data_IF_858780749219
#
_entry.id   IF_858780749219
#
_cell.length_a   1.000
_cell.length_b   1.000
_cell.length_c   1.000
_cell.angle_alpha   90.00
_cell.angle_beta   90.00
_cell.angle_gamma   90.00
#
_symmetry.space_group_name_H-M   'P 1'
#
loop_
_entity.id
_entity.type
_entity.pdbx_description
1 polymer ?
#
# COMPACT_ATOMS: atom_id res chain seq x y z
N UNK A 1 -1.41 13.87 -7.82
CA UNK A 1 -0.88 12.89 -7.46
C UNK A 1 -0.10 12.31 -8.05
N UNK A 2 1.41 11.87 -7.99
CA UNK A 2 2.03 10.75 -8.32
C UNK A 2 2.48 9.44 -7.91
N UNK A 3 2.27 8.69 -8.69
CA UNK A 3 2.56 7.30 -8.77
C UNK A 3 3.41 6.38 -9.40
N UNK A 4 4.07 5.60 -9.13
CA UNK A 4 5.10 4.60 -9.64
C UNK A 4 4.36 3.68 -10.93
N UNK A 5 5.34 3.18 -12.07
CA UNK A 5 4.50 2.83 -12.54
C UNK A 5 4.36 1.19 -12.78
N UNK A 6 4.44 0.70 -11.24
CA UNK A 6 3.61 -0.41 -10.72
C UNK A 6 2.14 -0.34 -9.66
N UNK A 7 1.96 0.41 -9.03
CA UNK A 7 1.39 0.95 -8.74
C UNK A 7 -0.15 1.45 -10.33
N UNK A 8 0.52 2.30 -11.43
CA UNK A 8 -0.38 2.44 -12.35
C UNK A 8 -0.18 1.17 -12.95
N UNK A 9 0.91 0.23 -13.64
CA UNK A 9 0.18 -1.23 -13.94
C UNK A 9 -0.92 -1.85 -13.23
N UNK A 10 -1.43 -1.59 -11.98
CA UNK A 10 -1.72 -2.39 -11.00
C UNK A 10 -3.33 -1.70 -11.41
N UNK A 11 -3.54 -0.18 -11.16
CA UNK A 11 -4.55 0.18 -11.36
C UNK A 11 -5.10 -0.07 -12.84
N UNK A 12 -4.91 -0.09 -13.92
CA UNK A 12 -4.82 -0.04 -15.09
C UNK A 12 -5.72 -1.66 -15.43
N UNK A 13 -5.06 -2.62 -14.63
CA UNK A 13 -5.56 -4.25 -14.18
C UNK A 13 -6.84 -3.91 -13.65
N UNK A 14 -7.01 -3.12 -12.60
CA UNK A 14 -8.08 -3.24 -12.23
C UNK A 14 -9.08 -2.51 -12.93
N UNK A 15 -8.97 -1.31 -13.82
CA UNK A 15 -9.88 -0.82 -14.17
C UNK A 15 -11.17 -1.25 -14.76
N UNK A 16 -11.23 -2.73 -15.21
CA UNK A 16 -12.41 -3.58 -15.42
C UNK A 16 -13.29 -4.13 -14.33
N UNK A 17 -12.66 -3.95 -12.83
CA UNK A 17 -13.40 -4.33 -11.65
C UNK A 17 -14.29 -2.86 -11.15
N UNK A 18 -13.60 -1.59 -11.56
CA UNK A 18 -14.43 -0.35 -11.12
C UNK A 18 -13.52 0.68 -12.12
N UNK A 19 -14.55 1.56 -12.43
CA UNK A 19 -14.20 2.87 -13.14
C UNK A 19 -13.70 4.04 -11.93
N UNK A 20 -14.31 4.01 -10.91
CA UNK A 20 -13.55 4.59 -9.50
C UNK A 20 -12.17 5.04 -9.39
N UNK A 21 -11.59 4.06 -9.55
CA UNK A 21 -10.11 3.84 -9.61
C UNK A 21 -9.31 4.76 -10.57
N UNK A 22 -8.43 5.42 -9.96
CA UNK A 22 -7.55 6.25 -10.26
C UNK A 22 -6.92 5.87 -11.68
N UNK A 23 -6.91 6.62 -12.62
CA UNK A 23 -6.29 5.95 -14.15
C UNK A 23 -5.43 6.94 -14.21
N UNK A 24 -4.41 6.59 -15.03
CA UNK A 24 -3.01 6.96 -15.93
C UNK A 24 -3.66 8.03 -16.49
N UNK A 25 -4.55 8.12 -17.48
CA UNK A 25 -4.98 9.06 -18.31
C UNK A 25 -5.89 10.26 -17.69
N UNK A 26 -6.52 10.29 -16.30
CA UNK A 26 -6.68 10.93 -15.45
C UNK A 26 -5.37 12.83 -15.45
N UNK A 27 -6.12 13.59 -15.85
CA UNK A 27 -5.32 14.71 -15.82
C UNK A 27 -4.43 15.17 -14.30
N UNK A 28 -5.19 14.40 -13.39
CA UNK A 28 -4.54 14.76 -11.81
C UNK A 28 -3.63 13.71 -11.84
N UNK A 29 -3.42 12.45 -12.38
CA UNK A 29 -2.63 11.80 -12.34
C UNK A 29 -1.02 11.62 -12.92
N UNK A 30 -0.30 11.80 -12.53
CA UNK A 30 1.11 11.16 -12.75
C UNK A 30 2.56 10.32 -12.85
N UNK A 31 2.85 9.69 -13.64
CA UNK A 31 3.60 8.28 -13.18
C UNK A 31 5.00 8.44 -13.53
N UNK A 32 5.65 8.50 -12.36
CA UNK A 32 7.09 8.19 -12.19
C UNK A 32 7.82 6.95 -12.89
N UNK A 33 8.02 7.22 -14.08
CA UNK A 33 9.25 6.10 -14.81
C UNK A 33 10.56 5.79 -13.89
N UNK A 34 10.55 4.46 -13.48
CA UNK A 34 12.04 3.96 -12.57
C UNK A 34 12.12 3.05 -13.40
N UNK A 35 13.69 3.31 -14.08
CA UNK A 35 14.23 2.38 -14.93
C UNK A 35 13.74 0.75 -14.76
N UNK A 36 14.07 0.02 -13.63
CA UNK A 36 14.01 -1.01 -13.10
C UNK A 36 12.41 -1.52 -13.35
N UNK A 37 11.35 -0.57 -13.12
CA UNK A 37 10.03 -1.09 -13.12
C UNK A 37 9.52 -0.91 -14.50
N UNK A 38 10.18 -0.32 -15.58
CA UNK A 38 10.00 -0.26 -17.10
C UNK A 38 10.73 -1.51 -17.52
N UNK A 39 11.70 -2.00 -17.13
CA UNK A 39 12.65 -3.03 -17.40
C UNK A 39 11.93 -4.24 -17.00
N UNK A 40 10.88 -4.60 -16.15
CA UNK A 40 10.48 -5.26 -15.60
C UNK A 40 9.01 -5.79 -16.32
N UNK A 41 8.62 -4.35 -16.51
CA UNK A 41 7.34 -4.26 -17.63
C UNK A 41 7.84 -4.90 -19.11
N UNK A 42 8.83 -4.43 -19.60
CA UNK A 42 8.88 -5.14 -21.15
C UNK A 42 9.51 -6.27 -21.04
N UNK A 43 10.45 -7.07 -19.83
CA UNK A 43 10.44 -8.60 -19.67
C UNK A 43 9.27 -9.18 -19.80
N UNK A 44 8.18 -8.67 -19.03
CA UNK A 44 7.01 -9.50 -19.19
C UNK A 44 5.96 -9.19 -20.43
N UNK A 45 6.60 -9.04 -21.35
CA UNK A 45 6.27 -8.26 -22.76
C UNK A 45 4.83 -6.99 -22.60
N UNK A 46 4.62 -6.67 -21.55
CA UNK A 46 4.01 -5.16 -21.36
C UNK A 46 4.57 -3.85 -21.90
N UNK A 47 5.06 -4.13 -23.18
CA UNK A 47 5.09 -2.98 -23.31
C UNK A 47 4.65 -1.86 -23.71
N UNK A 48 3.46 -2.29 -24.22
CA UNK A 48 1.99 -1.52 -24.80
C UNK A 48 1.49 -0.61 -23.67
N UNK A 49 1.49 -1.48 -22.69
CA UNK A 49 1.19 -0.29 -20.92
C UNK A 49 1.99 1.00 -21.45
N UNK A 50 3.40 0.83 -21.25
CA UNK A 50 4.27 2.16 -21.17
C UNK A 50 3.64 3.08 -22.39
N UNK A 51 4.03 2.46 -23.34
CA UNK A 51 3.21 3.30 -24.35
C UNK A 51 2.12 4.42 -24.32
N UNK A 52 0.68 3.58 -23.50
CA UNK A 52 -0.45 3.33 -23.06
C UNK A 52 -0.62 5.01 -22.16
N UNK A 53 0.81 4.91 -21.67
CA UNK A 53 0.51 5.92 -20.23
C UNK A 53 1.41 6.67 -20.46
N UNK A 54 2.21 6.76 -21.95
CA UNK A 54 3.32 7.56 -21.77
C UNK A 54 3.17 9.27 -21.70
N UNK A 55 1.83 10.03 -22.24
CA UNK A 55 1.62 10.87 -21.65
C UNK A 55 1.84 11.19 -20.32
N UNK A 56 1.09 10.32 -19.46
CA UNK A 56 0.89 11.04 -17.75
C UNK A 56 2.27 10.92 -17.49
N UNK A 57 3.64 10.56 -17.64
CA UNK A 57 4.93 10.69 -17.15
C UNK A 57 5.26 12.04 -16.83
N UNK A 58 5.77 11.77 -15.84
CA UNK A 58 6.35 12.62 -15.21
C UNK A 58 8.21 12.82 -15.20
N UNK A 59 8.87 13.88 -15.40
CA UNK A 59 10.42 13.41 -15.61
C UNK A 59 10.43 14.35 -14.28
N UNK A 60 11.86 13.85 -13.50
CA UNK A 60 12.33 14.06 -12.37
C UNK A 60 12.64 15.76 -11.96
N UNK A 61 13.08 16.50 -13.06
CA UNK A 61 12.92 18.12 -13.24
C UNK A 61 12.24 18.41 -12.75
N UNK A 62 10.50 18.17 -13.29
CA UNK A 62 9.03 18.05 -13.12
C UNK A 62 8.81 18.34 -11.94
N UNK A 63 9.38 17.04 -11.58
CA UNK A 63 8.76 16.89 -10.19
C UNK A 63 9.52 17.64 -9.06
N UNK A 64 10.59 18.00 -9.27
CA UNK A 64 11.24 19.34 -8.38
C UNK A 64 10.62 20.31 -8.76
N UNK A 65 10.46 20.78 -9.35
CA UNK A 65 9.49 22.44 -9.57
C UNK A 65 8.53 22.09 -8.96
N UNK A 66 7.53 20.80 -9.20
CA UNK A 66 6.12 20.45 -8.95
C UNK A 66 6.65 20.35 -7.30
N UNK A 67 7.08 19.81 -6.53
CA UNK A 67 7.79 19.21 -5.19
C UNK A 67 6.74 19.80 -4.42
N UNK A 68 6.38 20.88 -3.54
CA UNK A 68 5.91 21.37 -2.69
C UNK A 68 3.70 21.48 -3.25
N UNK A 69 3.65 21.40 -4.32
CA UNK A 69 1.98 20.81 -4.95
C UNK A 69 1.72 19.62 -5.09
N UNK A 70 2.95 18.96 -4.58
CA UNK A 70 3.15 17.07 -5.07
C UNK A 70 2.58 16.25 -4.37
N UNK A 71 1.68 15.45 -4.22
CA UNK A 71 1.17 14.26 -3.39
C UNK A 71 2.00 13.03 -4.39
N UNK A 72 2.98 12.10 -3.86
CA UNK A 72 3.85 10.77 -4.27
C UNK A 72 3.16 9.85 -3.24
N UNK A 73 2.69 8.79 -4.29
CA UNK A 73 2.65 7.40 -3.69
C UNK A 73 3.75 6.93 -3.84
N UNK A 74 4.37 6.77 -2.29
CA UNK A 74 6.05 5.96 -2.76
C UNK A 74 5.51 4.71 -1.64
N UNK A 75 6.57 3.91 -2.09
CA UNK A 75 6.75 2.69 -1.35
C UNK A 75 7.72 3.06 -0.48
N UNK A 76 7.85 2.01 0.61
CA UNK A 76 9.12 1.90 1.64
C UNK A 76 10.15 0.69 0.81
N UNK A 77 11.05 1.41 -0.35
CA UNK A 77 11.91 0.38 -0.86
C UNK A 77 13.11 1.56 -1.42
N UNK A 78 13.77 1.05 -2.65
CA UNK A 78 15.18 1.69 -3.20
C UNK A 78 14.62 3.06 -3.90
N UNK A 79 13.18 2.87 -4.70
CA UNK A 79 12.44 4.25 -5.22
C UNK A 79 12.38 5.48 -4.46
N UNK A 80 11.92 4.93 -2.69
CA UNK A 80 11.74 6.40 -2.36
C UNK A 80 13.16 6.66 -1.80
N UNK A 81 14.49 6.21 -1.95
CA UNK A 81 15.83 6.53 -1.55
C UNK A 81 16.25 7.35 -2.91
N UNK A 82 15.67 6.46 -3.62
CA UNK A 82 16.20 7.60 -5.03
C UNK A 82 15.48 8.81 -5.47
N UNK A 83 14.29 9.01 -5.00
CA UNK A 83 13.20 9.71 -4.83
C UNK A 83 13.41 11.01 -3.67
N UNK A 84 14.29 10.67 -2.45
CA UNK A 84 14.86 11.62 -1.71
C UNK A 84 16.31 12.37 -2.25
N UNK A 85 16.88 11.34 -3.08
CA UNK A 85 18.39 11.65 -3.12
C UNK A 85 18.26 12.68 -4.43
N UNK A 86 17.10 13.20 -5.03
CA UNK A 86 17.03 13.90 -6.34
C UNK A 86 16.10 14.83 -5.81
N UNK A 87 15.70 15.02 -5.02
CA UNK A 87 15.18 16.39 -4.55
C UNK A 87 16.24 17.10 -3.91
N UNK A 88 15.55 18.52 -3.82
CA UNK A 88 16.59 19.51 -3.05
C UNK A 88 16.66 19.25 -1.95
N UNK A 89 17.56 19.20 -1.10
CA UNK A 89 18.34 18.69 -0.11
C UNK A 89 17.27 19.68 1.22
N UNK A 90 16.91 21.02 1.06
CA UNK A 90 16.04 21.15 1.67
C UNK A 90 14.97 21.23 2.03
N UNK A 91 14.44 20.31 0.96
CA UNK A 91 12.87 19.78 0.75
C UNK A 91 12.51 18.96 2.21
N UNK A 92 11.75 19.58 2.56
CA UNK A 92 11.25 18.74 3.81
C UNK A 92 9.37 18.49 3.65
N UNK A 93 9.40 17.18 3.35
CA UNK A 93 8.43 16.08 3.07
C UNK A 93 7.33 16.28 3.81
N UNK A 94 5.91 16.39 3.92
CA UNK A 94 5.21 15.83 5.17
C UNK A 94 5.12 14.57 4.69
N UNK A 95 4.95 13.47 5.46
CA UNK A 95 5.26 12.11 5.40
C UNK A 95 4.21 11.24 5.75
N UNK A 96 3.22 10.78 5.09
CA UNK A 96 2.11 10.06 5.59
C UNK A 96 2.56 8.64 5.75
N UNK A 97 2.28 7.57 6.61
CA UNK A 97 2.34 6.29 6.76
C UNK A 97 0.97 5.65 6.30
N UNK A 98 0.72 5.34 5.73
CA UNK A 98 -0.78 4.54 5.09
C UNK A 98 -0.97 3.36 5.40
N UNK A 99 -0.12 2.50 5.38
CA UNK A 99 0.50 1.07 5.95
C UNK A 99 -0.20 0.76 7.88
N UNK A 100 0.05 -0.31 7.88
CA UNK A 100 0.16 -0.84 9.11
C UNK A 100 1.91 -0.22 9.84
N UNK A 101 1.62 -0.11 11.02
CA UNK A 101 2.03 0.56 12.06
C UNK A 101 3.71 -0.43 11.93
N UNK A 102 3.16 -1.85 12.32
CA UNK A 102 4.39 -2.87 12.41
C UNK A 102 5.28 -2.91 10.94
N UNK A 103 4.83 -2.64 9.61
CA UNK A 103 5.85 -2.42 9.05
C UNK A 103 6.86 -1.17 8.79
N UNK A 104 6.19 0.01 9.21
CA UNK A 104 7.03 1.03 10.00
C UNK A 104 8.07 0.83 10.83
N UNK A 105 7.62 0.34 11.82
CA UNK A 105 8.73 -0.25 12.65
C UNK A 105 9.65 -1.03 11.81
N UNK A 106 9.82 -1.76 11.14
CA UNK A 106 10.53 -2.35 10.31
C UNK A 106 10.73 -1.29 9.26
N UNK A 107 10.65 -0.13 8.80
CA UNK A 107 10.96 0.35 7.62
C UNK A 107 12.54 0.71 7.65
N UNK A 108 13.17 0.12 6.50
CA UNK A 108 14.51 0.04 5.80
C UNK A 108 15.07 1.67 5.16
N UNK A 109 14.12 2.29 4.48
CA UNK A 109 13.79 3.80 3.61
C UNK A 109 13.50 4.73 4.76
N UNK A 110 11.89 4.78 4.66
CA UNK A 110 11.11 5.78 4.91
C UNK A 110 11.26 6.27 6.26
N UNK A 111 11.30 5.23 7.05
CA UNK A 111 11.77 5.63 8.92
C UNK A 111 12.85 6.13 8.95
N UNK A 112 14.20 5.44 8.43
CA UNK A 112 15.63 5.91 8.76
C UNK A 112 15.70 7.12 8.65
N UNK A 113 14.99 7.35 6.79
CA UNK A 113 15.23 8.79 6.34
C UNK A 113 14.59 10.01 7.44
N UNK A 114 13.47 9.54 7.62
CA UNK A 114 13.02 10.65 8.67
C UNK A 114 13.24 10.97 9.87
N UNK A 115 13.50 9.33 10.56
CA UNK A 115 14.73 9.79 11.89
C UNK A 115 16.06 11.24 11.32
N UNK A 116 16.49 10.48 10.47
CA UNK A 116 17.71 11.33 10.17
C UNK A 116 17.56 12.86 9.78
N UNK A 117 16.51 13.09 9.59
CA UNK A 117 16.12 14.37 8.74
C UNK A 117 15.08 15.53 9.87
N UNK A 118 14.38 14.55 11.15
CA UNK A 118 13.46 15.56 11.71
C UNK A 118 12.35 15.44 11.64
N UNK A 119 11.69 14.84 10.30
CA UNK A 119 10.41 14.68 9.71
C UNK A 119 10.07 14.37 10.64
N UNK A 120 8.56 14.55 11.00
CA UNK A 120 7.30 13.56 11.62
C UNK A 120 6.53 12.75 10.48
N UNK A 121 6.43 11.50 11.20
CA UNK A 121 5.51 10.55 10.68
C UNK A 121 4.05 10.68 11.00
N UNK A 122 3.10 11.30 10.20
CA UNK A 122 1.56 11.02 10.79
C UNK A 122 0.98 9.67 10.24
N UNK A 123 0.35 8.98 11.21
CA UNK A 123 0.05 7.30 10.42
C UNK A 123 -1.69 7.37 10.09
N UNK A 124 -1.78 7.08 8.79
CA UNK A 124 -2.94 7.08 8.43
C UNK A 124 -3.71 5.83 7.89
N UNK A 125 -3.49 5.16 8.40
CA UNK A 125 -3.69 3.54 7.94
C UNK A 125 -5.49 3.16 7.50
N UNK A 126 -5.48 2.98 6.75
CA UNK A 126 -7.20 2.24 6.33
C UNK A 126 -6.53 0.63 6.17
N UNK A 127 -7.58 0.16 7.15
CA UNK A 127 -7.44 -1.96 7.69
C UNK A 127 -7.73 -2.31 6.48
N UNK A 128 -7.36 -3.10 6.16
CA UNK A 128 -8.02 -4.63 5.23
C UNK A 128 -8.90 -5.07 5.92
N UNK A 129 -8.50 -5.32 7.03
CA UNK A 129 -9.24 -6.26 8.29
C UNK A 129 -10.75 -5.57 8.58
N UNK A 130 -11.49 -6.79 8.51
CA UNK A 130 -12.93 -6.64 9.19
C UNK A 130 -12.66 -6.42 10.46
N UNK A 131 -13.78 -5.33 11.17
CA UNK A 131 -13.72 -4.60 12.26
C UNK A 131 -14.32 -5.97 13.25
N UNK A 132 -14.53 -5.83 14.75
CA UNK A 132 -15.27 -6.46 15.09
C UNK A 132 -16.55 -6.51 15.24
N UNK A 133 -16.98 -5.58 15.19
CA UNK A 133 -18.49 -5.73 14.66
C UNK A 133 -19.01 -5.86 13.11
N UNK A 134 -18.39 -5.70 12.43
CA UNK A 134 -18.38 -6.83 10.76
C UNK A 134 -18.14 -8.43 11.13
N UNK A 135 -17.17 -8.95 12.08
CA UNK A 135 -16.83 -10.33 12.24
C UNK A 135 -18.26 -10.75 12.83
N UNK A 136 -19.09 -10.23 14.14
CA UNK A 136 -20.11 -10.18 14.81
C UNK A 136 -21.59 -10.29 13.70
N UNK A 137 -21.74 -9.49 13.28
CA UNK A 137 -22.29 -9.29 12.01
C UNK A 137 -22.36 -11.06 10.91
N UNK A 138 -21.31 -11.25 10.71
CA UNK A 138 -20.42 -11.91 9.94
C UNK A 138 -20.95 -13.45 10.16
N UNK A 139 -20.81 -13.63 11.94
CA UNK A 139 -21.33 -14.76 12.76
C UNK A 139 -22.93 -14.68 12.92
N UNK A 140 -23.32 -13.38 13.08
CA UNK A 140 -24.84 -13.87 13.42
C UNK A 140 -25.42 -14.45 11.77
N UNK A 141 -25.32 -14.03 10.57
CA UNK A 141 -25.56 -14.15 8.98
C UNK A 141 -25.13 -15.80 9.26
N UNK A 142 -24.34 -16.17 9.56
CA UNK A 142 -23.40 -18.15 9.42
C UNK A 142 -24.15 -18.66 10.30
N UNK A 143 -24.55 -18.47 11.76
CA UNK A 143 -24.52 -18.93 13.10
C UNK A 143 -23.93 -20.54 13.17
N UNK A 144 -22.24 -19.86 12.92
CA UNK A 144 -21.64 -21.08 13.14
C UNK A 144 -22.18 -21.88 14.19
N UNK A 145 -21.43 -23.34 13.79
CA UNK A 145 -21.37 -24.42 15.08
C UNK A 145 -20.36 -23.84 15.87
N UNK A 146 -18.91 -23.92 15.35
CA UNK A 146 -18.02 -23.87 15.86
C UNK A 146 -17.37 -22.80 14.88
N UNK A 147 -16.48 -21.71 16.35
CA UNK A 147 -15.54 -20.26 15.21
C UNK A 147 -14.23 -20.85 15.64
N UNK A 148 -13.15 -20.97 14.47
CA UNK A 148 -11.62 -21.07 15.06
C UNK A 148 -10.98 -19.81 14.21
N UNK A 149 -10.60 -19.16 15.56
CA UNK A 149 -10.23 -17.72 15.12
C UNK A 149 -8.50 -17.99 14.67
N UNK A 150 -8.42 -17.69 13.53
CA UNK A 150 -7.41 -17.83 12.36
C UNK A 150 -6.54 -16.50 12.00
N UNK A 151 -5.29 -16.23 11.63
CA UNK A 151 -4.86 -15.22 10.94
C UNK A 151 -4.91 -14.19 12.20
N UNK A 152 -4.20 -14.06 13.33
CA UNK A 152 -4.44 -13.30 14.35
C UNK A 152 -3.65 -13.45 15.52
N UNK A 153 -2.66 -12.14 16.34
CA UNK A 153 -2.43 -12.45 17.87
C UNK A 153 -2.82 -12.92 19.16
N UNK A 154 -3.82 -12.77 19.02
CA UNK A 154 -5.18 -12.82 19.88
C UNK A 154 -6.18 -13.88 20.17
N UNK A 155 -6.37 -14.72 19.47
CA UNK A 155 -6.80 -15.83 19.80
C UNK A 155 -7.90 -16.20 20.76
N UNK A 156 -7.27 -15.63 21.97
CA UNK A 156 -7.79 -15.20 23.27
C UNK A 156 -8.73 -14.28 23.74
N UNK A 157 -8.87 -13.52 22.59
CA UNK A 157 -9.79 -12.52 22.67
C UNK A 157 -10.97 -13.03 22.18
N UNK A 158 -11.06 -13.99 21.00
CA UNK A 158 -12.75 -14.59 20.29
C UNK A 158 -13.32 -15.12 21.36
N UNK A 159 -12.50 -15.52 22.49
CA UNK A 159 -13.53 -16.48 23.32
C UNK A 159 -14.88 -15.00 24.19
N UNK A 160 -14.12 -14.09 24.21
CA UNK A 160 -15.00 -12.80 24.34
C UNK A 160 -16.07 -12.44 23.88
N UNK A 161 -16.18 -12.91 22.10
CA UNK A 161 -16.96 -12.04 21.09
C UNK A 161 -17.80 -13.51 20.62
N UNK A 162 -17.19 -14.55 20.62
CA UNK A 162 -18.43 -15.24 19.96
C UNK A 162 -18.36 -16.39 20.98
N UNK A 163 -19.13 -17.08 20.98
CA UNK A 163 -19.45 -18.45 21.45
C UNK A 163 -18.79 -19.47 20.75
N UNK A 164 -18.80 -21.08 21.33
CA UNK A 164 -18.34 -21.95 20.87
C UNK A 164 -16.84 -21.54 19.73
N UNK A 165 -15.53 -21.51 20.54
CA UNK A 165 -14.61 -20.71 19.94
C UNK A 165 -13.94 -21.90 20.26
N UNK A 166 -13.14 -22.69 19.55
CA UNK A 166 -11.93 -23.19 19.60
C UNK A 166 -10.74 -22.52 19.14
N UNK A 167 -9.66 -22.86 19.85
CA UNK A 167 -8.41 -22.08 19.55
C UNK A 167 -7.59 -23.39 19.22
N UNK A 168 -7.19 -23.45 18.00
CA UNK A 168 -5.82 -24.29 17.23
C UNK A 168 -4.62 -23.83 16.81
N UNK A 169 -3.33 -24.42 17.64
CA UNK A 169 -2.29 -23.81 17.33
C UNK A 169 -1.89 -24.28 16.19
N UNK A 170 -0.57 -23.52 15.41
CA UNK A 170 -0.13 -24.15 13.97
C UNK A 170 0.52 -25.22 13.95
N UNK A 171 -0.61 -26.50 13.06
CA UNK A 171 -0.13 -27.58 12.37
C UNK A 171 -1.11 -28.60 13.17
N UNK A 172 -1.63 -27.82 14.19
CA UNK A 172 -2.73 -28.34 15.06
C UNK A 172 -4.02 -29.41 14.40
N UNK A 173 -4.38 -30.42 14.00
CA UNK A 173 -5.52 -31.11 13.46
C UNK A 173 -6.42 -31.26 14.22
N UNK A 174 -7.67 -30.56 14.00
CA UNK A 174 -9.47 -30.89 13.76
C UNK A 174 -9.96 -31.90 13.19
N UNK A 175 -9.96 -33.21 14.11
CA UNK A 175 -10.89 -34.15 13.47
C UNK A 175 -12.74 -33.91 13.98
N UNK A 176 -13.48 -33.22 12.72
CA UNK A 176 -14.55 -33.51 12.99
C UNK A 176 -15.71 -34.58 12.74
#
# INVERSE_FOLDING_TARGET
MVTDLYTAYILDKLKAISDSLPQADWDCIRVKYWKAHAGYLVAADQKQFLFKIKTSRISMDELKTLAPKTLFLSRDNATFKQLMKHLPQDTKPRLFWSMWNGYLKKSRNVKPYADKHGIPIEHLHTSGHATVNDLKRLAVAIQPKLTIPVHTFHPEKFSTIFSDVLKLADGETLNL
#
